data_IF_884480012583
#
_entry.id   IF_884480012583
#
_cell.length_a   1.000
_cell.length_b   1.000
_cell.length_c   1.000
_cell.angle_alpha   90.00
_cell.angle_beta   90.00
_cell.angle_gamma   90.00
#
_symmetry.space_group_name_H-M   'P 1'
#
loop_
_entity.id
_entity.type
_entity.pdbx_description
1 polymer ?
#
# COMPACT_ATOMS: atom_id res chain seq x y z
N UNK A 1 3.94 -2.78 11.23
CA UNK A 1 3.19 -1.92 10.61
C UNK A 1 2.10 -0.98 11.10
N UNK A 2 2.02 -0.17 10.98
CA UNK A 2 0.66 1.05 11.47
C UNK A 2 -0.17 0.27 10.41
N UNK A 3 -1.54 0.20 10.90
CA UNK A 3 -2.85 0.05 9.94
C UNK A 3 -3.61 0.96 9.99
N UNK A 4 -3.47 2.07 10.64
CA UNK A 4 -3.83 3.32 10.00
C UNK A 4 -4.77 3.58 9.02
N UNK A 5 -5.86 3.51 8.71
CA UNK A 5 -6.40 3.84 7.10
C UNK A 5 -6.26 5.42 6.44
N UNK A 6 -6.20 6.32 7.30
CA UNK A 6 -4.89 7.97 6.82
C UNK A 6 -3.62 7.25 6.26
N UNK A 7 -3.19 6.25 6.62
CA UNK A 7 -1.75 6.00 6.56
C UNK A 7 -1.39 4.98 5.39
N UNK A 8 -2.58 4.45 4.86
CA UNK A 8 -2.44 3.11 4.49
C UNK A 8 -2.59 3.29 2.87
N UNK A 9 -3.09 4.32 2.42
CA UNK A 9 -2.67 4.49 1.22
C UNK A 9 -1.88 3.54 0.22
N UNK A 10 -0.71 3.62 0.29
CA UNK A 10 -0.02 3.11 -0.84
C UNK A 10 -0.01 1.57 -0.35
N UNK A 11 -0.64 1.16 0.52
CA UNK A 11 -0.89 -0.57 0.68
C UNK A 11 -2.18 -0.44 -0.40
N UNK A 12 -3.13 -0.29 -0.41
CA UNK A 12 -4.26 -0.25 -0.96
C UNK A 12 -3.86 -0.06 -2.53
N UNK A 13 -3.08 0.99 -2.54
CA UNK A 13 -2.86 0.86 -4.26
C UNK A 13 -1.95 0.17 -5.12
N UNK A 14 -1.10 -0.69 -4.20
CA UNK A 14 0.11 -1.58 -4.36
C UNK A 14 -0.72 -2.98 -4.27
N UNK A 15 -1.89 -3.28 -3.37
CA UNK A 15 -3.01 -4.69 -3.55
C UNK A 15 -3.53 -4.63 -5.07
N UNK A 16 -4.07 -3.19 -5.06
CA UNK A 16 -5.07 -2.86 -6.23
C UNK A 16 -4.20 -3.10 -7.66
N UNK A 17 -3.04 -2.95 -7.62
CA UNK A 17 -2.15 -2.81 -8.42
C UNK A 17 -1.47 -4.50 -8.66
N UNK A 18 -1.98 -5.39 -7.70
CA UNK A 18 -1.82 -6.64 -8.39
C UNK A 18 -0.73 -7.14 -6.72
N UNK A 19 -0.30 -5.87 -6.50
CA UNK A 19 0.50 -6.88 -4.87
C UNK A 19 0.44 -7.79 -4.24
N UNK A 20 1.41 -8.67 -4.35
CA UNK A 20 1.13 -9.77 -3.47
C UNK A 20 1.58 -9.50 -1.89
N UNK A 21 0.92 -9.15 -1.10
CA UNK A 21 0.83 -8.36 0.26
C UNK A 21 0.08 -9.08 1.27
N UNK A 22 0.29 -9.95 2.01
CA UNK A 22 -0.26 -10.68 3.10
C UNK A 22 -0.60 -9.89 4.60
N UNK A 23 -2.01 -9.27 5.01
CA UNK A 23 -1.47 -9.12 6.48
C UNK A 23 -1.46 -10.21 7.33
N UNK A 24 -0.63 -10.11 7.95
CA UNK A 24 -0.07 -11.27 8.90
C UNK A 24 -0.35 -10.21 10.74
N UNK A 25 -1.05 -11.22 11.58
CA UNK A 25 -1.01 -11.16 12.74
C UNK A 25 -1.31 -9.58 13.58
N UNK A 26 -2.25 -9.19 12.98
CA UNK A 26 -3.10 -7.97 13.49
C UNK A 26 -3.50 -7.87 14.92
N UNK A 27 -3.15 -6.79 15.59
CA UNK A 27 -3.17 -6.30 16.99
C UNK A 27 -3.26 -4.84 17.00
N UNK A 28 -3.70 -4.19 18.20
CA UNK A 28 -2.82 -3.08 19.12
C UNK A 28 -1.91 -3.25 20.28
N UNK A 29 -0.87 -2.19 19.39
CA UNK A 29 0.06 -2.17 20.31
C UNK A 29 0.19 -0.72 20.73
N UNK A 30 0.26 -0.15 21.37
CA UNK A 30 0.29 1.15 21.71
C UNK A 30 -0.84 2.03 22.18
N UNK A 31 -1.81 1.33 21.59
CA UNK A 31 -2.88 2.23 20.94
C UNK A 31 -3.41 2.03 19.97
N UNK A 32 -2.77 1.58 18.49
CA UNK A 32 -2.57 1.84 17.32
C UNK A 32 -2.64 0.43 16.81
N UNK A 33 -3.57 0.33 15.75
CA UNK A 33 -3.91 -1.12 14.84
C UNK A 33 -2.52 -1.27 14.25
N UNK A 34 -1.95 -2.58 14.55
CA UNK A 34 -0.75 -2.72 13.57
C UNK A 34 -0.59 -4.36 13.15
N UNK A 35 0.20 -4.39 11.87
CA UNK A 35 0.18 -6.24 11.63
C UNK A 35 1.45 -5.69 11.08
N UNK A 36 2.06 -7.55 10.58
CA UNK A 36 3.24 -8.06 10.21
C UNK A 36 2.58 -7.69 8.70
N UNK A 37 3.55 -7.24 7.33
CA UNK A 37 3.21 -7.34 6.18
C UNK A 37 4.39 -8.45 5.32
N UNK A 38 3.63 -9.69 5.21
CA UNK A 38 4.56 -10.13 4.16
C UNK A 38 4.10 -10.12 2.76
N UNK A 39 5.53 -9.44 2.27
CA UNK A 39 5.42 -9.04 0.91
C UNK A 39 6.15 -9.84 -0.23
N UNK A 40 5.94 -10.50 -1.23
CA UNK A 40 6.51 -11.44 -2.37
C UNK A 40 6.59 -10.60 -3.41
N UNK A 41 7.45 -11.08 -4.60
CA UNK A 41 6.98 -10.66 -6.13
C UNK A 41 5.81 -10.58 -6.74
N UNK A 42 5.73 -9.59 -7.33
CA UNK A 42 4.37 -9.77 -8.24
C UNK A 42 4.16 -8.82 -9.51
N UNK A 43 4.22 -9.57 -10.55
CA UNK A 43 3.79 -8.56 -11.75
C UNK A 43 2.50 -7.34 -11.66
N UNK A 44 2.89 -6.24 -11.56
CA UNK A 44 1.91 -4.87 -11.35
C UNK A 44 1.47 -4.77 -12.32
N UNK A 45 0.02 -3.95 -12.06
CA UNK A 45 -0.19 -3.30 -13.54
C UNK A 45 -1.22 -1.60 -13.05
N UNK A 46 -0.72 -0.85 -13.85
CA UNK A 46 -1.40 0.35 -14.03
C UNK A 46 -2.77 0.84 -13.39
N UNK A 47 -2.91 1.09 -12.51
CA UNK A 47 -4.57 1.50 -11.99
C UNK A 47 -4.86 3.18 -11.99
N UNK A 48 -5.51 3.44 -11.83
CA UNK A 48 -6.29 5.20 -11.40
C UNK A 48 -6.12 4.85 -10.57
N UNK A 49 -5.05 6.04 -9.66
CA UNK A 49 -5.29 6.15 -8.16
C UNK A 49 -6.00 7.32 -7.97
N UNK A 50 -7.37 7.20 -6.97
CA UNK A 50 -8.43 8.47 -6.81
C UNK A 50 -7.67 10.09 -5.99
N UNK A 51 -8.03 10.86 -6.28
CA UNK A 51 -7.41 12.28 -5.77
C UNK A 51 -7.70 12.03 -4.48
N UNK A 52 -8.93 11.27 -3.56
CA UNK A 52 -9.45 11.24 -2.23
C UNK A 52 -8.21 10.70 -1.79
N UNK A 53 -7.85 9.45 -2.40
CA UNK A 53 -6.73 8.52 -1.74
C UNK A 53 -5.35 9.34 -1.21
N UNK A 54 -4.82 10.09 -2.27
CA UNK A 54 -3.87 11.53 -1.77
C UNK A 54 -3.58 11.63 0.08
N UNK A 55 -4.06 12.22 0.41
CA UNK A 55 -4.06 12.28 1.99
C UNK A 55 -3.54 11.47 2.77
N UNK A 56 -3.74 10.00 2.29
CA UNK A 56 -3.40 8.97 3.14
C UNK A 56 -2.32 8.38 2.25
N UNK A 57 -1.44 9.31 1.82
CA UNK A 57 -0.37 8.23 0.83
C UNK A 57 0.72 9.75 0.50
N UNK A 58 0.16 10.84 0.75
CA UNK A 58 0.50 11.41 0.41
C UNK A 58 2.64 11.54 0.08
N UNK A 59 3.31 11.17 0.75
CA UNK A 59 4.50 10.89 1.16
C UNK A 59 4.77 9.71 0.26
N UNK A 60 4.35 8.73 0.52
CA UNK A 60 4.25 8.09 -0.69
C UNK A 60 4.56 7.92 -2.33
N UNK A 61 3.95 9.08 -2.64
CA UNK A 61 3.87 9.01 -4.22
C UNK A 61 5.05 8.74 -5.25
N UNK A 62 6.07 9.14 -4.66
CA UNK A 62 7.66 8.73 -4.78
C UNK A 62 7.94 7.60 -5.65
N UNK A 63 7.91 6.34 -4.13
CA UNK A 63 8.12 5.25 -4.51
C UNK A 63 6.83 4.78 -5.05
N UNK A 64 5.51 4.88 -5.46
CA UNK A 64 4.36 4.55 -5.93
C UNK A 64 5.48 4.52 -8.21
N UNK A 65 5.19 6.11 -7.46
CA UNK A 65 6.23 6.30 -9.49
C UNK A 65 6.98 5.26 -9.96
N UNK A 66 8.33 4.99 -8.92
CA UNK A 66 8.80 3.80 -8.86
C UNK A 66 8.48 2.26 -9.24
N UNK A 67 7.86 2.06 -8.52
CA UNK A 67 6.26 0.67 -8.78
C UNK A 67 5.60 0.70 -9.93
N UNK A 68 4.98 1.46 -10.35
CA UNK A 68 4.21 2.04 -11.66
C UNK A 68 5.22 1.66 -12.58
N UNK A 69 6.48 2.58 -12.46
CA UNK A 69 7.49 2.45 -13.97
C UNK A 69 7.80 0.85 -14.42
N UNK A 70 7.72 0.07 -13.32
CA UNK A 70 7.62 -1.58 -13.98
C UNK A 70 6.42 -2.18 -14.06
N UNK A 71 5.18 -1.37 -13.70
CA UNK A 71 3.85 -2.08 -13.85
C UNK A 71 3.33 -2.32 -14.94
N UNK A 72 2.87 -3.00 -15.75
CA UNK A 72 1.90 -3.29 -17.09
C UNK A 72 1.01 -2.34 -17.34
N UNK A 73 1.24 -1.47 -17.83
CA UNK A 73 0.62 -0.25 -18.73
C UNK A 73 0.53 1.65 -18.80
#
# INVERSE_FOLDING_TARGET
VLMNPTRTGLLLTLQEMGGRIDILNPRNAGGEDVADLRVRYSELKGVVVPPERAPSMIDEYPVLAVAASFAEG
#
